data_IF_403111375027
#
_entry.id   IF_403111375027
#
_cell.length_a   1.000
_cell.length_b   1.000
_cell.length_c   1.000
_cell.angle_alpha   90.00
_cell.angle_beta   90.00
_cell.angle_gamma   90.00
#
_symmetry.space_group_name_H-M   'P 1'
#
loop_
_entity.id
_entity.type
_entity.pdbx_description
1 polymer ?
#
# COMPACT_ATOMS: atom_id res chain seq x y z
N UNK A 1 -27.69 -26.80 -9.71
CA UNK A 1 -27.15 -26.18 -8.72
C UNK A 1 -26.22 -25.85 -7.78
N UNK A 2 -26.16 -27.26 -7.28
CA UNK A 2 -24.53 -27.55 -6.51
C UNK A 2 -23.24 -27.43 -6.89
N UNK A 3 -23.10 -27.57 -7.80
CA UNK A 3 -21.82 -27.31 -8.81
C UNK A 3 -21.48 -25.71 -8.64
N UNK A 4 -22.43 -24.56 -9.13
CA UNK A 4 -22.18 -23.47 -9.45
C UNK A 4 -21.70 -22.96 -8.12
N UNK A 5 -22.58 -23.12 -7.21
CA UNK A 5 -22.48 -22.55 -5.50
C UNK A 5 -21.25 -22.79 -5.18
N UNK A 6 -20.40 -24.33 -5.35
CA UNK A 6 -19.78 -24.61 -4.81
C UNK A 6 -18.32 -24.02 -5.47
N UNK A 7 -18.53 -24.08 -6.78
CA UNK A 7 -17.17 -23.23 -7.89
C UNK A 7 -17.17 -21.56 -7.47
N UNK A 8 -18.60 -20.96 -6.91
CA UNK A 8 -18.15 -20.00 -7.02
C UNK A 8 -17.70 -19.41 -5.11
N UNK A 9 -17.62 -20.38 -4.10
CA UNK A 9 -17.23 -20.51 -2.80
C UNK A 9 -15.77 -20.95 -2.83
N UNK A 10 -15.24 -21.67 -3.94
CA UNK A 10 -14.11 -22.29 -4.12
C UNK A 10 -13.05 -21.04 -4.66
N UNK A 11 -13.77 -20.35 -5.62
CA UNK A 11 -12.99 -19.41 -5.75
C UNK A 11 -13.04 -18.22 -5.32
N UNK A 12 -13.73 -18.01 -4.31
CA UNK A 12 -13.65 -16.23 -3.61
C UNK A 12 -13.27 -17.13 -2.23
N UNK A 13 -12.62 -17.73 -1.57
CA UNK A 13 -12.59 -18.74 -0.46
C UNK A 13 -10.97 -19.11 -0.49
N UNK A 14 -10.73 -19.45 -1.66
CA UNK A 14 -9.59 -20.42 -2.00
C UNK A 14 -8.63 -19.46 -2.69
N UNK A 15 -9.31 -19.18 -4.40
CA UNK A 15 -8.48 -18.56 -5.38
C UNK A 15 -7.95 -17.03 -5.20
N UNK A 16 -9.06 -16.33 -4.78
CA UNK A 16 -8.66 -14.75 -4.19
C UNK A 16 -7.75 -14.54 -2.80
N UNK A 17 -7.95 -15.31 -1.95
CA UNK A 17 -7.18 -15.08 -0.77
C UNK A 17 -5.54 -15.90 -1.17
N UNK A 18 -5.23 -16.73 -1.89
CA UNK A 18 -3.99 -17.44 -2.65
C UNK A 18 -3.45 -16.32 -3.67
N UNK A 19 -3.95 -15.37 -4.53
CA UNK A 19 -3.53 -14.47 -5.12
C UNK A 19 -3.34 -13.11 -4.18
N UNK A 20 -3.96 -12.79 -3.18
CA UNK A 20 -3.36 -12.11 -2.70
C UNK A 20 -2.40 -11.88 -2.08
N UNK A 21 -1.81 -13.48 -1.31
CA UNK A 21 -0.80 -13.76 -0.60
C UNK A 21 0.37 -13.74 -1.88
N UNK A 22 0.05 -13.93 -3.39
CA UNK A 22 1.21 -13.93 -4.38
C UNK A 22 1.70 -12.38 -4.76
N UNK A 23 0.19 -12.06 -4.62
CA UNK A 23 0.65 -10.13 -4.39
C UNK A 23 1.39 -10.01 -3.64
N UNK A 24 1.34 -10.49 -2.33
CA UNK A 24 2.22 -9.91 -1.24
C UNK A 24 3.57 -10.25 -1.24
N UNK A 25 4.05 -11.59 -1.05
CA UNK A 25 4.94 -12.40 -2.05
C UNK A 25 6.32 -11.73 -3.24
N UNK A 26 5.11 -11.09 -4.05
CA UNK A 26 5.73 -10.42 -4.96
C UNK A 26 6.31 -9.12 -4.45
N UNK A 27 5.78 -8.03 -4.06
CA UNK A 27 6.20 -7.14 -3.80
C UNK A 27 7.05 -7.15 -2.50
N UNK A 28 7.41 -8.00 -1.45
CA UNK A 28 7.56 -8.62 -0.96
C UNK A 28 9.88 -8.92 -1.51
N UNK A 29 9.60 -9.41 -2.72
CA UNK A 29 10.84 -10.27 -2.95
C UNK A 29 10.98 -9.55 -4.57
N UNK A 30 10.15 -9.15 -5.02
CA UNK A 30 10.63 -8.68 -6.68
C UNK A 30 10.34 -7.52 -6.98
N UNK A 31 9.16 -6.46 -6.32
CA UNK A 31 9.26 -4.98 -6.88
C UNK A 31 10.76 -4.39 -6.28
N UNK A 32 10.88 -3.21 -7.79
CA UNK A 32 11.99 -2.17 -7.12
C UNK A 32 11.28 -1.34 -6.09
N UNK A 33 12.22 -1.04 -5.02
CA UNK A 33 11.86 -0.06 -4.03
C UNK A 33 10.88 0.76 -4.64
N UNK A 34 10.88 1.51 -6.05
CA UNK A 34 10.17 2.68 -6.62
C UNK A 34 8.72 2.54 -6.40
N UNK A 35 8.12 1.01 -6.75
CA UNK A 35 6.74 0.77 -6.96
C UNK A 35 6.31 0.99 -5.67
N UNK A 36 6.60 0.65 -4.33
CA UNK A 36 5.67 0.99 -2.95
C UNK A 36 6.52 2.40 -2.69
N UNK A 37 7.16 2.84 -3.05
CA UNK A 37 7.83 4.44 -2.53
C UNK A 37 9.16 3.88 -1.77
N UNK A 38 9.72 2.99 -1.63
CA UNK A 38 11.05 2.96 -0.65
C UNK A 38 11.36 1.70 -0.62
N UNK A 39 12.16 1.19 0.53
CA UNK A 39 12.49 -0.02 0.36
C UNK A 39 11.40 -0.51 1.42
N UNK A 40 10.76 -2.03 1.21
CA UNK A 40 9.50 -2.96 2.13
C UNK A 40 10.95 -3.42 3.19
N UNK A 41 10.56 -2.99 4.68
CA UNK A 41 10.78 -4.01 5.42
C UNK A 41 9.76 -5.31 6.05
N UNK A 42 8.36 -4.82 5.67
CA UNK A 42 7.47 -5.68 6.39
C UNK A 42 6.16 -5.27 4.91
N UNK A 43 5.72 -6.32 4.79
CA UNK A 43 4.11 -6.71 4.15
C UNK A 43 3.31 -7.62 4.34
N UNK A 44 2.32 -6.91 5.01
CA UNK A 44 1.23 -7.68 4.96
C UNK A 44 -0.31 -7.11 4.50
N UNK A 45 -1.37 -7.97 5.48
CA UNK A 45 -2.17 -7.19 5.02
C UNK A 45 -2.87 -7.06 6.46
N UNK A 46 -4.41 -6.53 6.47
CA UNK A 46 -5.28 -5.90 7.28
C UNK A 46 -6.40 -5.00 7.49
N UNK A 47 -7.10 -4.69 8.18
CA UNK A 47 -8.44 -3.59 8.45
C UNK A 47 -7.75 -2.67 9.21
N UNK A 48 -8.77 -1.68 8.49
CA UNK A 48 -8.68 -0.04 8.97
C UNK A 48 -10.68 0.07 9.14
N UNK A 49 -10.21 0.54 10.36
CA UNK A 49 -11.57 1.19 10.55
C UNK A 49 -11.79 2.60 9.76
N UNK A 50 -13.30 2.62 9.21
CA UNK A 50 -13.92 3.97 8.78
C UNK A 50 -15.10 4.29 9.51
N UNK A 51 -14.86 5.14 10.90
CA UNK A 51 -15.86 5.46 11.67
C UNK A 51 -17.20 6.66 10.96
N UNK A 52 -16.94 6.79 9.79
CA UNK A 52 -17.51 7.77 9.61
C UNK A 52 -18.86 7.31 8.54
N UNK A 53 -17.99 6.13 7.75
CA UNK A 53 -19.30 5.31 7.40
C UNK A 53 -19.05 4.05 7.60
N UNK A 54 -19.03 3.87 8.89
CA UNK A 54 -19.11 2.90 9.99
C UNK A 54 -19.20 1.43 9.17
N UNK A 55 -17.98 1.19 8.59
CA UNK A 55 -17.91 0.17 8.43
C UNK A 55 -15.83 0.26 8.71
N UNK A 56 -15.36 -1.16 7.74
CA UNK A 56 -14.06 -1.59 7.96
C UNK A 56 -13.78 -1.99 6.49
N UNK A 57 -12.35 -1.74 6.38
CA UNK A 57 -11.88 -1.90 4.97
C UNK A 57 -11.08 -2.90 5.23
N UNK A 58 -11.00 -3.87 4.42
CA UNK A 58 -10.08 -4.54 4.18
C UNK A 58 -9.03 -4.29 3.05
N UNK A 59 -7.26 -4.39 3.35
CA UNK A 59 -5.99 -4.15 2.73
C UNK A 59 -5.86 -5.39 2.24
N UNK A 60 -5.83 -5.44 1.00
CA UNK A 60 -5.11 -7.07 0.74
C UNK A 60 -3.06 -7.16 0.97
N UNK A 61 -2.91 -6.05 0.45
CA UNK A 61 -1.53 -5.15 0.18
C UNK A 61 -1.28 -4.45 1.52
N UNK A 62 -0.66 -4.15 2.67
CA UNK A 62 0.13 -3.41 3.38
C UNK A 62 1.57 -3.30 3.18
N UNK A 63 2.39 -2.21 2.71
CA UNK A 63 4.05 -2.08 3.11
C UNK A 63 4.25 -1.04 3.62
N UNK A 64 5.16 -1.29 4.65
CA UNK A 64 5.94 -0.83 5.82
C UNK A 64 7.08 -0.71 5.44
N UNK A 65 7.83 0.29 5.55
CA UNK A 65 9.24 0.94 5.22
C UNK A 65 10.26 1.49 6.19
N UNK A 66 11.27 1.54 6.72
CA UNK A 66 12.08 1.96 8.11
C UNK A 66 11.92 3.32 8.21
N UNK A 67 11.67 3.53 8.96
CA UNK A 67 12.33 5.10 9.68
C UNK A 67 11.97 4.84 11.23
N UNK A 68 13.53 4.95 11.75
CA UNK A 68 13.52 5.35 13.12
C UNK A 68 13.22 4.16 14.04
N UNK A 69 12.24 3.58 14.32
CA UNK A 69 11.43 2.88 15.25
C UNK A 69 10.81 2.03 14.61
N UNK A 70 10.10 0.54 15.64
CA UNK A 70 9.96 -0.62 15.76
C UNK A 70 8.86 -0.81 15.26
N UNK A 71 8.23 0.10 14.20
CA UNK A 71 6.85 -0.47 13.45
C UNK A 71 6.95 -0.16 12.17
N UNK A 72 7.85 0.85 11.52
CA UNK A 72 7.92 1.47 10.47
C UNK A 72 6.94 1.84 9.40
N UNK A 73 7.47 3.26 8.69
CA UNK A 73 6.13 3.75 7.94
C UNK A 73 5.33 3.68 7.29
N UNK A 74 4.32 3.45 6.70
CA UNK A 74 3.16 3.27 5.89
C UNK A 74 3.93 3.58 4.43
N UNK A 75 4.29 2.77 3.64
CA UNK A 75 5.06 3.17 2.30
C UNK A 75 3.49 3.14 1.45
N UNK A 76 2.65 2.10 1.37
CA UNK A 76 1.87 1.81 -0.02
C UNK A 76 0.71 1.13 0.42
N UNK A 77 -0.35 0.98 0.33
CA UNK A 77 -1.41 0.10 0.48
C UNK A 77 -1.92 -0.08 -1.12
N UNK A 78 -2.26 -1.35 -1.25
CA UNK A 78 -2.56 -2.30 -2.20
C UNK A 78 -4.10 -3.10 -1.80
N UNK A 79 -4.59 -3.43 -3.14
CA UNK A 79 -6.31 -4.14 -3.33
C UNK A 79 -5.79 -5.11 -4.95
N UNK A 80 -6.02 -6.30 -4.06
CA UNK A 80 -5.56 -7.31 -4.86
C UNK A 80 -7.32 -8.37 -5.80
N UNK A 81 -7.08 -8.34 -6.90
CA UNK A 81 -8.85 -8.97 -7.41
C UNK A 81 -8.59 -10.11 -8.54
N UNK A 82 -8.38 -11.17 -8.17
CA UNK A 82 -8.40 -12.39 -9.30
C UNK A 82 -9.06 -12.64 -10.01
N UNK A 83 -10.70 -12.06 -10.30
CA UNK A 83 -11.53 -12.20 -11.39
C UNK A 83 -12.04 -10.79 -12.09
N UNK A 84 -11.44 -9.54 -11.33
CA UNK A 84 -11.80 -8.66 -11.40
C UNK A 84 -10.49 -7.21 -12.38
N UNK A 85 -11.08 -6.78 -13.26
CA UNK A 85 -10.25 -5.80 -13.99
C UNK A 85 -10.10 -4.91 -12.38
N UNK A 86 -9.19 -4.51 -12.65
CA UNK A 86 -8.82 -3.20 -11.55
C UNK A 86 -9.15 -1.80 -12.35
N UNK A 87 -10.23 -1.08 -11.40
CA UNK A 87 -10.64 0.37 -11.85
C UNK A 87 -10.54 1.46 -10.86
N UNK A 88 -10.89 2.54 -11.58
CA UNK A 88 -10.87 3.82 -10.94
C UNK A 88 -11.26 3.60 -9.04
N UNK A 89 -12.31 2.82 -9.07
CA UNK A 89 -13.38 2.44 -7.91
C UNK A 89 -12.71 1.79 -7.10
N UNK A 90 -11.17 1.00 -7.33
CA UNK A 90 -10.52 0.39 -6.12
C UNK A 90 -9.59 1.59 -6.04
N UNK A 91 -9.00 2.32 -6.47
CA UNK A 91 -8.16 3.61 -6.41
C UNK A 91 -8.70 4.34 -5.23
N UNK A 92 -10.09 4.87 -5.32
CA UNK A 92 -10.99 5.68 -4.29
C UNK A 92 -11.04 4.80 -3.48
N UNK A 93 -10.92 3.97 -3.28
CA UNK A 93 -11.19 3.32 -1.92
C UNK A 93 -10.06 3.51 -1.24
N UNK A 94 -8.79 3.07 -1.72
CA UNK A 94 -7.46 2.87 -1.27
C UNK A 94 -6.99 4.43 -0.91
N UNK A 95 -7.33 5.35 -1.59
CA UNK A 95 -7.45 6.84 -1.30
C UNK A 95 -8.11 7.14 0.01
N UNK A 96 -9.36 6.66 -0.22
CA UNK A 96 -10.41 6.39 1.34
C UNK A 96 -9.30 6.26 2.29
N UNK A 97 -9.21 5.05 2.58
CA UNK A 97 -8.27 4.24 3.42
C UNK A 97 -6.62 5.18 4.11
N UNK A 98 -6.22 5.29 2.70
CA UNK A 98 -5.12 6.13 2.90
C UNK A 98 -5.37 7.29 3.85
N UNK A 99 -6.54 7.96 3.96
CA UNK A 99 -6.85 9.21 4.45
C UNK A 99 -6.97 8.61 6.07
N UNK A 100 -7.50 7.72 6.37
CA UNK A 100 -7.89 7.35 7.66
C UNK A 100 -6.55 6.93 8.11
N UNK A 101 -5.10 6.36 7.44
CA UNK A 101 -3.95 5.94 8.26
C UNK A 101 -3.01 6.92 8.74
N UNK A 102 -3.57 8.16 7.66
CA UNK A 102 -2.65 9.34 7.89
C UNK A 102 -3.49 10.87 7.66
N UNK A 103 -3.82 11.27 9.22
CA UNK A 103 -4.65 12.03 8.89
C UNK A 103 -4.10 13.36 8.55
N UNK A 104 -4.86 14.54 7.49
CA UNK A 104 -4.00 15.41 7.05
C UNK A 104 -3.07 15.84 7.83
N UNK A 105 -2.04 16.27 7.83
CA UNK A 105 -1.05 17.24 8.48
C UNK A 105 -1.33 18.12 8.77
N UNK A 106 -1.74 18.83 10.04
CA UNK A 106 -1.93 20.31 10.05
C UNK A 106 -0.71 21.16 9.76
N UNK A 107 -1.18 21.99 8.87
CA UNK A 107 0.11 22.96 8.29
C UNK A 107 0.88 23.34 9.62
N UNK A 108 1.78 22.83 9.72
CA UNK A 108 2.75 22.85 10.96
C UNK A 108 4.17 23.23 10.24
N UNK A 109 4.79 24.03 9.80
CA UNK A 109 5.74 24.91 9.06
C UNK A 109 6.84 23.49 9.08
N UNK A 110 7.29 23.42 7.45
CA UNK A 110 8.28 22.29 7.53
C UNK A 110 9.73 22.41 8.08
N UNK A 111 10.26 21.25 9.01
CA UNK A 111 11.27 21.40 8.96
C UNK A 111 12.32 20.83 8.22
N UNK A 112 12.07 20.74 7.02
CA UNK A 112 13.23 20.45 6.09
C UNK A 112 13.54 22.04 5.72
N UNK A 113 14.48 22.55 5.92
CA UNK A 113 15.23 23.50 5.13
C UNK A 113 15.73 23.27 4.04
N UNK A 114 16.11 23.78 3.16
CA UNK A 114 16.74 23.63 1.67
C UNK A 114 17.71 23.55 1.75
N UNK A 115 18.69 22.49 1.51
CA UNK A 115 19.96 22.48 1.43
C UNK A 115 20.30 22.29 -0.09
N UNK A 116 20.57 23.99 -0.24
CA UNK A 116 20.52 23.86 -1.97
C UNK A 116 22.62 23.27 -1.96
N UNK A 117 22.14 22.59 -2.81
CA UNK A 117 23.78 21.91 -3.50
C UNK A 117 23.93 23.23 -4.75
N UNK A 118 25.10 24.42 -4.12
CA UNK A 118 25.88 24.77 -4.87
C UNK A 118 27.03 24.43 -5.17
N UNK A 119 26.96 24.31 -6.68
CA UNK A 119 27.82 23.95 -7.84
C UNK A 119 29.06 24.68 -7.82
N UNK A 120 29.90 23.51 -7.79
CA UNK A 120 31.48 24.44 -7.73
C UNK A 120 31.89 23.88 -9.30
N UNK A 121 31.96 24.74 -10.18
CA UNK A 121 32.91 25.21 -11.41
C UNK A 121 34.62 24.71 -10.57
N UNK A 122 35.14 24.04 -11.23
CA UNK A 122 36.51 24.19 -11.38
C UNK A 122 37.29 24.16 -12.42
N UNK A 123 37.44 25.04 -13.38
CA UNK A 123 38.44 24.85 -14.63
C UNK A 123 39.98 24.77 -14.19
N UNK A 124 40.89 24.93 -15.25
CA UNK A 124 42.10 25.20 -14.75
C UNK A 124 43.45 23.77 -14.06
N UNK A 125 43.97 23.11 -14.48
CA UNK A 125 45.37 23.28 -15.36
C UNK A 125 44.98 22.39 -16.38
#
# INVERSE_FOLDING_TARGET
MWMESSRARFLSAVVGPHFEQVCREWVAHFASPDTPGGMPIEVSYGTVADPEARTSHEIDVVVRGAVGQDSGVLLSLGEAKWDQVMGVGHLDRLRRVQSLCSPPVASTGSPYGSRATAARDSATT
#
